data_IF_627679686904
#
_entry.id   IF_627679686904
#
_cell.length_a   1.000
_cell.length_b   1.000
_cell.length_c   1.000
_cell.angle_alpha   90.00
_cell.angle_beta   90.00
_cell.angle_gamma   90.00
#
_symmetry.space_group_name_H-M   'P 1'
#
loop_
_entity.id
_entity.type
_entity.pdbx_description
1 polymer ?
#
# COMPACT_ATOMS: atom_id res chain seq x y z
N UNK A 1 3.19 -40.85 21.77
CA UNK A 1 4.38 -40.82 21.65
C UNK A 1 5.27 -41.46 20.06
N UNK A 2 4.67 -41.18 19.36
CA UNK A 2 5.02 -42.32 17.93
C UNK A 2 6.54 -41.54 17.55
N UNK A 3 7.73 -42.80 17.21
CA UNK A 3 9.17 -42.30 16.72
C UNK A 3 8.97 -43.45 15.28
N UNK A 4 9.14 -42.44 14.70
CA UNK A 4 9.27 -42.35 13.17
C UNK A 4 10.51 -42.87 12.67
N UNK A 5 10.80 -44.75 12.40
CA UNK A 5 12.47 -44.88 11.97
C UNK A 5 12.77 -44.75 10.60
N UNK A 6 12.22 -44.27 9.67
CA UNK A 6 12.09 -44.46 8.32
C UNK A 6 12.57 -42.72 7.34
N UNK A 7 13.92 -42.84 7.37
CA UNK A 7 14.76 -41.50 7.19
C UNK A 7 14.23 -40.84 5.68
N UNK A 8 13.65 -41.89 4.86
CA UNK A 8 13.16 -41.12 3.70
C UNK A 8 11.67 -40.75 3.81
N UNK A 9 10.96 -41.10 4.58
CA UNK A 9 9.34 -40.61 5.47
C UNK A 9 9.79 -39.54 5.88
N UNK A 10 10.27 -39.18 6.48
CA UNK A 10 10.34 -37.41 7.46
C UNK A 10 10.82 -36.81 6.42
N UNK A 11 11.23 -36.97 4.90
CA UNK A 11 11.55 -36.04 4.25
C UNK A 11 10.13 -35.43 3.32
N UNK A 12 9.34 -36.94 2.58
CA UNK A 12 8.09 -37.03 2.10
C UNK A 12 6.60 -35.91 3.26
N UNK A 13 7.01 -35.81 4.47
CA UNK A 13 6.24 -35.49 5.17
C UNK A 13 6.65 -34.10 5.52
N UNK A 14 7.94 -33.50 5.16
CA UNK A 14 8.78 -32.31 5.40
C UNK A 14 8.75 -31.58 4.22
N UNK A 15 8.11 -32.20 2.84
CA UNK A 15 7.77 -31.75 1.57
C UNK A 15 6.10 -31.86 1.27
N UNK A 16 5.47 -32.20 2.13
CA UNK A 16 4.20 -32.47 1.66
C UNK A 16 3.41 -31.34 2.91
N UNK A 17 3.82 -30.51 3.98
CA UNK A 17 3.52 -29.37 4.05
C UNK A 17 3.63 -28.31 3.99
N UNK A 18 4.34 -28.13 2.81
CA UNK A 18 4.33 -27.00 2.26
C UNK A 18 3.68 -26.00 1.11
N UNK A 19 2.30 -26.02 1.82
CA UNK A 19 1.25 -24.98 1.33
C UNK A 19 0.65 -24.15 2.81
N UNK A 20 1.46 -23.70 3.74
CA UNK A 20 1.42 -22.33 4.14
C UNK A 20 1.61 -21.48 2.98
N UNK A 21 0.69 -20.64 2.68
CA UNK A 21 1.13 -19.45 1.63
C UNK A 21 1.84 -18.80 2.61
N UNK A 22 3.21 -19.35 2.37
CA UNK A 22 4.23 -17.78 3.00
C UNK A 22 4.41 -17.27 1.99
N UNK A 23 3.38 -16.21 2.28
CA UNK A 23 3.61 -14.77 1.41
C UNK A 23 4.90 -14.38 1.11
N UNK A 24 6.57 -15.10 0.78
CA UNK A 24 7.44 -14.34 0.95
C UNK A 24 7.26 -13.35 0.30
N UNK A 25 6.35 -11.86 0.53
CA UNK A 25 6.85 -10.40 0.05
C UNK A 25 8.39 -10.33 0.04
N UNK A 26 9.31 -10.41 -0.66
CA UNK A 26 10.36 -9.53 -0.48
C UNK A 26 10.54 -8.04 -0.56
N UNK A 27 11.05 -7.70 0.35
CA UNK A 27 11.91 -6.35 0.38
C UNK A 27 11.60 -5.26 -0.83
N UNK A 28 11.95 -5.87 -2.11
CA UNK A 28 11.66 -5.64 -3.36
C UNK A 28 10.56 -5.05 -3.63
N UNK A 29 9.52 -6.36 -3.51
CA UNK A 29 8.17 -6.38 -3.88
C UNK A 29 7.30 -5.12 -2.37
N UNK A 30 7.36 -4.96 -1.19
CA UNK A 30 7.69 -4.20 -0.67
C UNK A 30 6.88 -2.83 -0.89
N UNK A 31 8.58 -2.51 -1.39
CA UNK A 31 9.22 -0.91 -2.18
C UNK A 31 8.38 -0.97 -3.08
N UNK A 32 7.79 -2.16 -4.46
CA UNK A 32 7.38 -2.07 -5.61
C UNK A 32 5.66 -1.46 -5.37
N UNK A 33 5.09 -1.87 -4.15
CA UNK A 33 4.07 -1.86 -4.06
C UNK A 33 3.73 -0.39 -3.13
N UNK A 34 4.53 -0.01 -2.27
CA UNK A 34 4.84 1.50 -1.61
C UNK A 34 4.57 2.55 -2.89
N UNK A 35 5.72 2.16 -4.06
CA UNK A 35 5.99 3.05 -5.22
C UNK A 35 4.35 2.54 -6.19
N UNK A 36 3.83 1.41 -6.61
CA UNK A 36 2.21 1.80 -6.87
C UNK A 36 1.21 2.16 -5.79
N UNK A 37 1.00 2.20 -4.48
CA UNK A 37 0.41 2.63 -4.12
C UNK A 37 0.45 4.38 -3.81
N UNK A 38 1.85 4.88 -3.90
CA UNK A 38 2.32 6.48 -4.24
C UNK A 38 2.04 7.17 -5.62
N UNK A 39 1.80 6.46 -6.68
CA UNK A 39 1.04 6.20 -7.72
C UNK A 39 -0.33 6.72 -7.85
N UNK A 40 -0.83 5.34 -7.06
CA UNK A 40 -2.55 5.31 -7.02
C UNK A 40 -3.00 6.90 -6.46
N UNK A 41 -2.07 7.39 -5.17
CA UNK A 41 -2.20 8.85 -4.52
C UNK A 41 -2.20 10.07 -6.01
N UNK A 42 -1.25 9.84 -6.40
CA UNK A 42 -0.92 10.69 -7.88
C UNK A 42 -2.24 10.76 -8.72
N UNK A 43 -2.11 9.41 -8.98
CA UNK A 43 -3.92 9.37 -9.60
C UNK A 43 -5.24 10.01 -8.92
N UNK A 44 -5.25 9.91 -7.87
CA UNK A 44 -6.28 10.54 -7.13
C UNK A 44 -6.74 11.89 -6.88
N UNK A 45 -5.50 12.34 -6.67
CA UNK A 45 -5.06 13.82 -6.52
C UNK A 45 -5.43 14.63 -7.76
N UNK A 46 -4.60 13.83 -9.02
CA UNK A 46 -4.89 14.46 -10.50
C UNK A 46 -6.91 14.18 -11.08
N UNK A 47 -7.29 13.03 -10.26
CA UNK A 47 -9.05 13.39 -10.44
C UNK A 47 -9.63 14.61 -9.66
N UNK A 48 -9.62 14.69 -8.55
CA UNK A 48 -9.85 15.50 -7.32
C UNK A 48 -9.41 16.81 -8.30
N UNK A 49 -8.61 17.80 -9.07
CA UNK A 49 -7.99 18.56 -9.71
C UNK A 49 -9.14 18.42 -10.83
N UNK A 50 -9.34 17.66 -11.26
CA UNK A 50 -10.06 17.65 -12.55
C UNK A 50 -11.54 17.59 -11.96
N UNK A 51 -11.87 17.15 -11.06
CA UNK A 51 -13.50 17.53 -10.11
C UNK A 51 -13.85 18.60 -10.03
N UNK A 52 -12.59 19.41 -9.67
CA UNK A 52 -12.65 20.73 -9.40
C UNK A 52 -12.30 22.10 -10.63
N UNK A 53 -11.96 21.23 -11.93
CA UNK A 53 -12.21 22.02 -13.20
C UNK A 53 -13.45 22.01 -13.28
N UNK A 54 -14.14 20.56 -13.40
CA UNK A 54 -15.53 20.50 -13.70
C UNK A 54 -16.96 21.71 -12.91
N UNK A 55 -16.37 20.88 -11.98
CA UNK A 55 -17.00 22.33 -10.58
C UNK A 55 -17.08 23.81 -11.11
N UNK A 56 -15.94 24.30 -11.16
CA UNK A 56 -15.47 25.74 -11.72
C UNK A 56 -16.15 25.85 -12.92
N UNK A 57 -15.98 24.92 -14.04
CA UNK A 57 -16.71 25.44 -15.28
C UNK A 57 -18.46 25.74 -15.63
N UNK A 58 -18.75 25.04 -14.45
CA UNK A 58 -20.73 24.46 -14.09
C UNK A 58 -20.98 26.45 -13.74
N UNK A 59 -19.53 27.36 -12.50
CA UNK A 59 -20.65 28.63 -12.28
C UNK A 59 -20.77 29.45 -13.68
N UNK A 60 -20.29 29.14 -14.41
CA UNK A 60 -20.26 29.88 -15.89
C UNK A 60 -21.80 29.60 -15.92
N UNK A 61 -22.42 28.63 -15.88
CA UNK A 61 -23.76 28.18 -16.27
C UNK A 61 -25.12 28.50 -15.27
N UNK A 62 -24.69 27.99 -14.32
CA UNK A 62 -25.54 28.80 -13.30
C UNK A 62 -25.34 30.12 -12.49
N UNK A 63 -25.89 30.85 -12.90
CA UNK A 63 -25.75 32.45 -12.84
C UNK A 63 -25.63 32.78 -11.13
N UNK A 64 -25.42 33.51 -10.08
CA UNK A 64 -25.86 33.98 -8.90
C UNK A 64 -25.42 32.72 -7.49
N UNK A 65 -26.01 32.95 -6.73
CA UNK A 65 -25.47 32.44 -5.37
C UNK A 65 -25.80 30.78 -5.54
N UNK A 66 -26.28 30.54 -6.44
CA UNK A 66 -26.32 28.58 -6.78
C UNK A 66 -25.25 28.31 -7.26
N UNK A 67 -24.22 28.75 -7.72
CA UNK A 67 -23.14 28.16 -8.61
C UNK A 67 -21.99 28.70 -6.86
N UNK A 68 -22.25 29.62 -6.27
CA UNK A 68 -21.10 29.86 -5.28
C UNK A 68 -21.71 28.55 -4.09
N UNK A 69 -22.68 28.29 -3.75
CA UNK A 69 -23.32 27.10 -3.07
C UNK A 69 -22.40 25.82 -3.54
N UNK A 70 -22.72 25.95 -4.98
CA UNK A 70 -22.09 24.06 -5.38
C UNK A 70 -21.01 24.10 -4.92
N UNK A 71 -20.18 25.37 -5.48
CA UNK A 71 -18.72 25.38 -5.58
C UNK A 71 -18.03 24.75 -3.84
N UNK A 72 -19.13 25.75 -3.43
CA UNK A 72 -18.59 25.52 -1.56
C UNK A 72 -18.41 24.29 -1.08
N UNK A 73 -20.02 24.23 -1.65
CA UNK A 73 -20.00 22.04 -0.82
C UNK A 73 -18.95 21.33 -1.56
N UNK A 74 -18.69 22.00 -3.16
CA UNK A 74 -17.29 20.90 -3.05
C UNK A 74 -16.25 20.82 -2.39
N UNK A 75 -15.49 22.40 -2.01
CA UNK A 75 -14.72 22.79 -1.51
C UNK A 75 -15.02 22.28 0.17
N UNK A 76 -15.39 21.97 0.51
CA UNK A 76 -15.85 21.76 1.59
C UNK A 76 -15.63 19.98 1.83
N UNK A 77 -15.42 19.20 0.91
CA UNK A 77 -14.51 17.74 1.05
C UNK A 77 -13.34 18.12 0.89
N UNK A 78 -12.63 19.12 0.59
CA UNK A 78 -10.81 19.37 0.74
C UNK A 78 -10.54 18.57 1.91
N UNK A 79 -11.18 18.63 3.10
CA UNK A 79 -10.09 17.81 3.87
C UNK A 79 -10.05 16.56 3.94
N UNK A 80 -11.72 16.11 3.45
CA UNK A 80 -11.30 14.49 3.69
C UNK A 80 -10.49 14.06 2.36
N UNK A 81 -10.24 14.77 1.09
CA UNK A 81 -9.64 14.36 0.08
C UNK A 81 -8.20 14.66 0.62
N UNK A 82 -7.33 15.18 1.19
CA UNK A 82 -5.90 15.54 1.50
C UNK A 82 -6.10 14.71 2.63
N UNK A 83 -6.86 14.35 3.76
CA UNK A 83 -6.97 12.95 4.74
C UNK A 83 -6.79 11.28 4.02
N UNK A 84 -7.61 11.47 2.68
CA UNK A 84 -6.92 10.12 2.34
C UNK A 84 -5.85 9.77 1.50
N UNK A 85 -5.32 11.29 0.45
CA UNK A 85 -4.19 11.21 0.00
C UNK A 85 -2.86 11.06 1.28
N UNK A 86 -3.14 11.17 2.74
CA UNK A 86 -2.16 11.25 3.23
C UNK A 86 -2.01 10.12 4.01
N UNK A 87 -3.31 9.66 4.04
CA UNK A 87 -4.18 7.70 4.39
C UNK A 87 -2.86 7.06 3.19
N UNK A 88 -3.15 7.28 1.91
CA UNK A 88 -2.27 6.59 0.95
C UNK A 88 -0.65 6.63 1.06
N UNK A 89 -0.35 8.10 1.65
CA UNK A 89 1.40 7.84 2.01
C UNK A 89 1.82 7.25 2.86
N UNK A 90 1.02 7.20 4.21
CA UNK A 90 1.43 6.35 5.13
C UNK A 90 1.20 5.02 5.06
N UNK A 91 0.50 4.20 4.58
CA UNK A 91 0.71 2.57 4.02
C UNK A 91 1.86 2.52 2.76
N UNK A 92 2.32 3.75 2.24
CA UNK A 92 3.37 3.13 1.72
C UNK A 92 4.47 3.40 2.63
N UNK A 93 4.68 4.39 3.64
CA UNK A 93 5.42 4.35 4.30
C UNK A 93 5.31 3.64 5.20
N UNK A 94 4.74 2.56 6.18
CA UNK A 94 4.46 1.43 6.45
C UNK A 94 5.20 0.14 5.19
N UNK A 95 4.77 0.30 4.32
CA UNK A 95 5.75 -0.80 3.01
C UNK A 95 6.99 -0.48 3.16
N UNK A 96 7.26 0.33 2.74
CA UNK A 96 8.87 0.57 2.81
C UNK A 96 10.00 0.41 4.39
N UNK A 97 9.07 0.77 5.63
CA UNK A 97 9.31 0.58 6.77
C UNK A 97 9.80 -1.11 6.77
N UNK A 98 8.50 -2.20 6.87
CA UNK A 98 8.61 -3.41 6.13
C UNK A 98 9.51 -3.75 6.14
N UNK A 99 10.05 -3.48 4.10
CA UNK A 99 11.49 -4.00 3.78
C UNK A 99 12.41 -3.59 4.34
N UNK A 100 12.45 -2.47 5.23
CA UNK A 100 13.91 -2.38 5.86
C UNK A 100 13.82 -3.04 6.96
N UNK A 101 12.84 -3.35 7.44
CA UNK A 101 13.07 -4.28 8.57
C UNK A 101 13.48 -5.43 8.17
N UNK A 102 12.80 -5.70 7.24
CA UNK A 102 13.55 -7.59 6.43
C UNK A 102 14.98 -7.57 6.50
N UNK A 103 15.23 -6.64 5.34
CA UNK A 103 16.53 -6.82 4.78
C UNK A 103 17.62 -6.42 5.90
N UNK A 104 16.95 -5.61 7.04
CA UNK A 104 18.07 -5.92 8.51
C UNK A 104 18.16 -6.78 9.15
N UNK A 105 17.06 -7.51 9.27
CA UNK A 105 16.83 -8.66 9.66
C UNK A 105 17.59 -9.94 8.89
N UNK A 106 17.61 -10.08 7.66
CA UNK A 106 18.32 -10.76 7.00
C UNK A 106 19.88 -10.91 6.94
N UNK A 107 20.25 -9.38 6.76
CA UNK A 107 21.75 -9.44 6.93
C UNK A 107 22.67 -9.40 8.08
N UNK A 108 21.51 -9.10 9.61
CA UNK A 108 22.38 -9.29 10.75
C UNK A 108 22.25 -11.01 10.77
N UNK A 109 21.52 -11.85 10.19
CA UNK A 109 21.53 -13.36 10.28
C UNK A 109 22.28 -13.93 9.20
N UNK A 110 22.61 -13.18 8.20
CA UNK A 110 23.02 -14.12 7.10
C UNK A 110 25.07 -13.37 7.85
N UNK A 111 25.13 -12.17 8.84
CA UNK A 111 26.31 -11.97 8.75
C UNK A 111 27.01 -12.61 10.49
N UNK A 112 25.78 -13.26 11.22
CA UNK A 112 26.18 -13.77 12.18
C UNK A 112 25.96 -15.79 11.69
N UNK A 113 25.37 -16.06 11.06
CA UNK A 113 26.30 -17.15 10.34
C UNK A 113 27.37 -17.97 9.33
N UNK A 114 28.03 -16.74 9.12
CA UNK A 114 29.08 -16.05 8.60
C UNK A 114 30.69 -16.00 9.35
N UNK A 115 30.25 -16.17 10.70
CA UNK A 115 31.07 -16.60 11.51
C UNK A 115 31.43 -18.02 12.28
#
# INVERSE_FOLDING_TARGET
MYVFKDKKVRNDVLRKGGNQMKIIVTPEEMRSNATNIRTEKANFEQCISSMRTIVNSMSGVFEGEAATAFVSNFESYNAQFTSFGELLESFAQKLDTAANTMEETDGGLAASMGQ
#
